data_IF_318657830716
#
_entry.id   IF_318657830716
#
_cell.length_a   1.000
_cell.length_b   1.000
_cell.length_c   1.000
_cell.angle_alpha   90.00
_cell.angle_beta   90.00
_cell.angle_gamma   90.00
#
_symmetry.space_group_name_H-M   'P 1'
#
loop_
_entity.id
_entity.type
_entity.pdbx_description
1 polymer ?
#
# COMPACT_ATOMS: atom_id res chain seq x y z
N UNK A 1 3.62 -5.19 -2.44
CA UNK A 1 2.65 -5.10 -1.46
C UNK A 1 1.65 -4.43 -2.06
N UNK A 2 0.28 -4.52 -2.07
CA UNK A 2 -0.82 -2.98 -1.93
C UNK A 2 -1.38 -3.96 -0.49
N UNK A 3 -1.59 -2.83 0.36
CA UNK A 3 -2.32 -3.18 1.52
C UNK A 3 -4.03 -3.11 1.21
N UNK A 4 -4.89 -3.87 0.19
CA UNK A 4 -6.43 -3.13 -0.04
C UNK A 4 -7.12 -4.63 0.34
N UNK A 5 -8.39 -4.07 0.91
CA UNK A 5 -9.44 -5.15 0.64
C UNK A 5 -10.35 -5.12 -0.23
N UNK A 6 -10.56 -5.59 -1.33
CA UNK A 6 -11.14 -5.17 -2.44
C UNK A 6 -12.63 -5.17 -2.22
N UNK A 7 -13.82 -4.26 -2.99
CA UNK A 7 -14.87 -4.96 -2.66
C UNK A 7 -15.12 -6.05 -3.79
N UNK A 8 -16.13 -6.63 -3.68
CA UNK A 8 -16.63 -7.53 -5.31
C UNK A 8 -16.81 -6.87 -6.19
N UNK A 9 -15.92 -7.68 -7.33
CA UNK A 9 -16.45 -7.34 -8.98
C UNK A 9 -17.84 -7.22 -9.28
N UNK A 10 -18.40 -6.30 -9.93
CA UNK A 10 -19.46 -6.47 -10.53
C UNK A 10 -19.43 -7.17 -11.63
N UNK A 11 -20.45 -7.97 -12.41
CA UNK A 11 -20.84 -8.56 -13.48
C UNK A 11 -19.91 -7.46 -14.92
N UNK A 12 -18.58 -8.31 -15.61
CA UNK A 12 -18.26 -7.95 -16.40
C UNK A 12 -17.34 -6.84 -15.62
N UNK A 13 -16.81 -6.20 -14.30
CA UNK A 13 -15.42 -5.65 -14.14
C UNK A 13 -14.90 -6.75 -13.34
N UNK A 14 -13.04 -6.08 -13.60
CA UNK A 14 -12.09 -7.18 -12.99
C UNK A 14 -12.46 -6.85 -11.68
N UNK A 15 -12.38 -5.95 -11.24
CA UNK A 15 -12.30 -5.92 -9.68
C UNK A 15 -13.71 -4.98 -8.68
N UNK A 16 -13.87 -4.95 -8.05
CA UNK A 16 -14.48 -3.77 -7.37
C UNK A 16 -13.69 -2.24 -6.70
N UNK A 17 -14.16 -1.64 -5.91
CA UNK A 17 -13.82 -0.79 -5.58
C UNK A 17 -12.11 -0.87 -4.50
N UNK A 18 -11.07 -0.28 -5.27
CA UNK A 18 -9.94 -1.33 -4.58
C UNK A 18 -8.99 0.11 -3.88
N UNK A 19 -9.44 0.35 -2.49
CA UNK A 19 -8.63 1.42 -1.81
C UNK A 19 -7.72 1.22 -0.85
N UNK A 20 -6.95 2.02 -0.81
CA UNK A 20 -5.98 1.75 0.41
C UNK A 20 -6.35 1.15 1.99
N UNK A 21 -6.01 0.29 2.57
CA UNK A 21 -6.02 0.36 4.05
C UNK A 21 -5.28 1.03 4.91
N UNK A 22 -5.11 0.93 6.50
CA UNK A 22 -3.88 1.83 6.96
C UNK A 22 -2.82 0.38 6.97
N UNK A 23 -1.91 1.52 6.52
CA UNK A 23 -0.49 0.41 6.76
C UNK A 23 -0.28 -0.01 7.79
N UNK A 24 -0.08 1.29 8.87
CA UNK A 24 0.51 0.84 10.26
C UNK A 24 0.14 -0.79 11.26
N UNK A 25 -1.12 -1.13 10.59
CA UNK A 25 -1.40 -2.69 10.64
C UNK A 25 -0.94 -3.31 10.25
N UNK A 26 0.45 -3.06 8.99
CA UNK A 26 1.39 -4.48 8.78
C UNK A 26 3.03 -3.91 9.65
N UNK A 27 2.68 -2.87 10.14
CA UNK A 27 4.29 -2.24 11.04
C UNK A 27 4.79 -3.40 11.63
N UNK A 28 3.96 -4.30 12.18
CA UNK A 28 4.54 -5.62 12.72
C UNK A 28 5.12 -6.91 11.83
N UNK A 29 4.47 -6.50 10.55
CA UNK A 29 5.63 -7.78 9.83
C UNK A 29 5.98 -7.30 8.69
N UNK A 30 6.49 -6.25 8.58
CA UNK A 30 6.89 -4.95 7.13
C UNK A 30 8.36 -5.51 7.36
N UNK A 31 8.82 -6.01 8.53
CA UNK A 31 10.24 -5.41 8.53
C UNK A 31 10.57 -6.82 8.51
N UNK A 32 10.46 -7.77 8.28
CA UNK A 32 10.37 -9.40 8.30
C UNK A 32 10.32 -9.81 6.74
N UNK A 33 9.29 -9.18 6.12
CA UNK A 33 8.96 -9.22 4.73
C UNK A 33 9.78 -8.46 3.90
N UNK A 34 10.54 -7.58 4.28
CA UNK A 34 11.44 -7.03 3.48
C UNK A 34 12.78 -7.56 3.94
N UNK A 35 13.32 -7.91 4.62
CA UNK A 35 14.20 -9.21 5.23
C UNK A 35 14.02 -10.13 3.75
N UNK A 36 13.22 -10.48 3.25
CA UNK A 36 12.71 -11.93 2.55
C UNK A 36 12.60 -11.11 1.09
N UNK A 37 12.53 -10.19 0.58
CA UNK A 37 12.62 -9.19 -0.49
C UNK A 37 11.28 -8.27 -0.98
N UNK A 38 10.65 -8.41 0.04
CA UNK A 38 9.72 -7.21 0.10
C UNK A 38 10.26 -6.03 -0.16
N UNK A 39 10.44 -5.07 -1.84
CA UNK A 39 11.29 -3.97 -1.94
C UNK A 39 10.16 -2.59 -1.83
N UNK A 40 8.74 -2.87 -1.91
CA UNK A 40 7.52 -1.37 -2.19
C UNK A 40 6.32 -1.96 -1.79
N UNK A 41 6.11 -0.92 -0.75
CA UNK A 41 4.57 -1.14 -0.36
C UNK A 41 3.64 -0.37 -0.79
N UNK A 42 2.57 -0.52 -0.72
CA UNK A 42 1.16 0.89 -1.27
C UNK A 42 0.23 0.84 0.27
N UNK A 43 -0.15 1.99 0.61
CA UNK A 43 -1.34 1.78 1.66
C UNK A 43 -1.24 3.34 1.69
N UNK A 44 -1.91 2.87 3.45
CA UNK A 44 -2.45 5.11 3.61
C UNK A 44 -1.96 5.00 5.10
N UNK A 45 -1.53 6.16 5.24
CA UNK A 45 -1.13 6.57 6.50
C UNK A 45 0.42 6.71 7.02
N UNK A 46 0.72 6.93 8.51
CA UNK A 46 2.02 7.04 8.99
C UNK A 46 2.48 5.11 9.33
N UNK A 47 3.92 5.26 9.42
CA UNK A 47 4.58 3.45 9.31
C UNK A 47 5.25 4.07 10.71
N UNK A 48 5.48 3.15 11.53
CA UNK A 48 6.51 3.69 12.58
C UNK A 48 7.82 3.45 12.21
N UNK A 49 8.78 3.56 13.09
CA UNK A 49 9.81 3.97 12.99
C UNK A 49 10.84 2.80 12.28
N UNK A 50 10.36 1.92 12.80
CA UNK A 50 11.04 0.29 13.02
C UNK A 50 10.91 -0.23 11.15
N UNK A 51 9.93 0.33 10.75
CA UNK A 51 9.64 0.39 9.58
C UNK A 51 10.43 1.42 8.66
N UNK A 52 10.62 2.23 8.92
CA UNK A 52 11.28 3.34 8.11
C UNK A 52 13.21 2.97 7.95
N UNK A 53 13.22 2.42 9.13
CA UNK A 53 14.79 1.96 9.51
C UNK A 53 15.15 0.78 8.66
N UNK A 54 14.25 -0.27 8.84
CA UNK A 54 13.84 -1.73 7.58
C UNK A 54 13.67 -1.42 5.93
N UNK A 55 12.99 -0.07 5.94
CA UNK A 55 13.18 0.58 4.55
C UNK A 55 14.57 1.07 4.24
N UNK A 56 15.11 1.94 4.91
CA UNK A 56 16.70 2.55 4.67
C UNK A 56 17.94 0.90 4.47
N UNK A 57 17.15 -0.52 5.40
CA UNK A 57 18.03 -1.45 4.94
C UNK A 57 18.02 -2.22 3.90
N UNK A 58 16.83 -2.20 3.74
CA UNK A 58 16.22 -2.98 2.64
C UNK A 58 16.14 -2.42 1.02
N UNK A 59 16.58 -1.22 1.42
CA UNK A 59 16.34 -0.02 0.14
C UNK A 59 15.34 -0.17 -0.81
N UNK A 60 13.92 -0.80 0.33
CA UNK A 60 12.22 -0.18 -0.35
C UNK A 60 11.92 0.99 -0.67
N UNK A 61 10.64 1.24 -0.63
CA UNK A 61 9.71 2.41 -1.12
C UNK A 61 8.40 2.37 -0.67
N UNK A 62 8.07 2.96 0.94
CA UNK A 62 6.53 3.31 0.71
C UNK A 62 5.85 4.41 -0.18
N UNK A 63 4.57 3.70 -0.66
CA UNK A 63 3.79 4.46 -1.37
C UNK A 63 2.59 5.12 -0.47
N UNK A 64 1.82 5.91 -0.73
CA UNK A 64 0.68 6.08 -0.29
C UNK A 64 -0.62 5.92 -1.67
N UNK A 65 -1.24 5.41 -1.90
CA UNK A 65 -2.47 5.48 -2.57
C UNK A 65 -3.75 6.45 -1.79
N UNK A 66 -4.43 7.37 -2.59
CA UNK A 66 -5.38 8.12 -2.15
C UNK A 66 -6.51 7.80 -1.57
N UNK A 67 -6.64 7.41 0.07
CA UNK A 67 -7.62 7.13 0.89
C UNK A 67 -8.83 8.05 0.00
N UNK A 68 -9.87 6.82 -0.10
CA UNK A 68 -11.57 7.19 -0.44
C UNK A 68 -11.58 7.20 -1.77
N UNK A 69 -10.56 7.23 -2.28
CA UNK A 69 -10.60 7.27 -4.28
C UNK A 69 -10.91 5.71 -4.63
N UNK A 70 -11.34 4.72 -4.12
CA UNK A 70 -11.30 3.44 -4.51
C UNK A 70 -11.78 2.92 -5.83
N UNK A 71 -13.20 3.31 -6.23
CA UNK A 71 -13.31 2.91 -6.89
C UNK A 71 -12.81 3.70 -8.83
N UNK A 72 -12.03 5.06 -8.24
CA UNK A 72 -10.86 5.45 -9.13
C UNK A 72 -9.80 4.73 -9.45
N UNK A 73 -9.41 4.24 -8.15
CA UNK A 73 -7.86 3.14 -7.88
C UNK A 73 -8.49 1.87 -9.04
N UNK A 74 -9.72 1.70 -8.88
CA UNK A 74 -10.10 0.28 -9.60
C UNK A 74 -9.85 0.21 -11.31
N UNK A 75 -10.21 1.44 -11.49
CA UNK A 75 -10.18 1.56 -12.78
C UNK A 75 -8.67 1.86 -13.53
N UNK A 76 -7.50 1.59 -12.68
CA UNK A 76 -5.94 1.27 -12.76
C UNK A 76 -5.94 -0.33 -13.00
N UNK A 77 -6.70 -1.55 -11.89
CA UNK A 77 -6.53 -2.64 -12.14
C UNK A 77 -7.31 -3.34 -13.19
N UNK A 78 -6.52 -4.07 -14.37
CA UNK A 78 -6.58 -4.27 -15.16
C UNK A 78 -6.85 -5.98 -15.27
N UNK A 79 -6.05 -6.41 -14.45
CA UNK A 79 -6.49 -7.76 -14.22
C UNK A 79 -5.78 -8.10 -12.56
N UNK A 80 -7.13 -9.32 -12.04
CA UNK A 80 -6.84 -9.50 -10.63
C UNK A 80 -7.10 -10.93 -10.65
N UNK A 81 -6.23 -11.82 -10.10
CA UNK A 81 -6.66 -13.29 -9.96
C UNK A 81 -5.74 -13.11 -8.28
N UNK A 82 -6.95 -14.16 -7.56
CA UNK A 82 -6.46 -14.79 -5.87
C UNK A 82 -5.59 -16.02 -6.09
N UNK A 83 -4.53 -15.67 -5.73
CA UNK A 83 -3.51 -16.49 -5.72
C UNK A 83 -3.00 -17.29 -4.41
N UNK A 84 -3.98 -17.13 -2.85
CA UNK A 84 -4.16 -17.48 -1.87
C UNK A 84 -5.14 -17.13 -0.93
N UNK A 85 -5.06 -18.06 -0.40
CA UNK A 85 -6.18 -18.06 0.58
C UNK A 85 -7.69 -17.32 0.41
N UNK A 86 -8.52 -18.13 -0.43
CA UNK A 86 -9.66 -17.41 -0.94
C UNK A 86 -10.89 -17.41 -0.34
N UNK A 87 -10.92 -18.62 0.78
CA UNK A 87 -11.59 -18.18 1.62
C UNK A 87 -11.70 -17.17 2.80
N UNK A 88 -10.52 -15.87 2.66
CA UNK A 88 -10.53 -15.18 3.54
C UNK A 88 -10.98 -14.17 2.62
N UNK A 89 -11.93 -14.42 1.83
CA UNK A 89 -12.36 -13.01 1.05
C UNK A 89 -11.68 -11.97 0.48
N UNK A 90 -12.80 -11.13 1.13
CA UNK A 90 -12.10 -9.78 0.74
C UNK A 90 -10.58 -9.42 1.79
N UNK A 91 -10.09 -10.37 2.36
CA UNK A 91 -8.60 -10.68 2.69
C UNK A 91 -7.83 -11.45 1.94
N UNK A 92 -8.08 -11.87 1.01
CA UNK A 92 -7.48 -12.87 0.27
C UNK A 92 -5.84 -12.47 -0.69
N UNK A 93 -5.40 -13.05 -0.97
CA UNK A 93 -3.99 -12.70 -1.53
C UNK A 93 -4.33 -12.94 -2.94
N UNK A 94 -4.17 -11.34 -3.64
CA UNK A 94 -5.06 -10.75 -5.27
C UNK A 94 -3.16 -10.10 -5.91
N UNK A 95 -2.96 -11.20 -6.89
CA UNK A 95 -2.08 -10.98 -8.04
C UNK A 95 -2.64 -9.78 -8.90
N UNK A 96 -2.58 -8.66 -8.63
CA UNK A 96 -2.83 -7.40 -9.40
C UNK A 96 -2.21 -7.08 -10.45
N UNK A 97 -2.58 -7.13 -12.30
CA UNK A 97 -1.88 -6.08 -12.82
C UNK A 97 -2.60 -4.99 -13.00
N UNK A 98 -1.85 -3.75 -13.07
CA UNK A 98 -2.13 -2.76 -12.72
C UNK A 98 -1.34 -1.46 -14.32
N UNK A 99 -2.24 -0.51 -14.30
CA UNK A 99 -1.68 0.42 -15.68
C UNK A 99 -1.84 1.38 -15.02
N UNK A 100 -1.00 2.49 -14.74
CA UNK A 100 -1.04 4.13 -14.83
C UNK A 100 -1.51 3.92 -13.06
N UNK A 101 -1.13 3.53 -12.27
CA UNK A 101 -1.53 3.23 -10.80
C UNK A 101 -1.43 3.97 -10.48
N UNK A 102 -1.97 5.36 -9.62
CA UNK A 102 -1.53 6.93 -9.17
C UNK A 102 -1.56 6.49 -7.63
N UNK A 103 -0.16 7.10 -7.51
CA UNK A 103 0.77 6.41 -5.91
C UNK A 103 1.52 7.90 -5.87
N UNK A 104 1.62 8.42 -4.55
CA UNK A 104 3.12 9.37 -4.07
C UNK A 104 3.86 8.45 -3.27
N UNK A 105 5.24 8.62 -3.76
CA UNK A 105 6.78 8.21 -2.71
C UNK A 105 6.45 8.94 -0.89
N UNK A 106 6.05 8.14 -0.34
CA UNK A 106 5.92 9.27 0.98
C UNK A 106 7.41 9.08 1.73
N UNK A 107 7.99 7.47 1.83
CA UNK A 107 8.73 7.11 2.53
C UNK A 107 9.99 6.56 1.51
N UNK A 108 11.09 7.26 1.24
CA UNK A 108 11.82 6.87 0.24
C UNK A 108 13.33 5.83 0.50
N UNK A 109 14.07 5.78 -0.10
CA UNK A 109 14.72 4.65 0.43
C UNK A 109 15.88 4.96 1.18
N UNK A 110 15.85 6.43 1.42
CA UNK A 110 16.66 7.02 2.56
C UNK A 110 16.17 7.81 3.76
N UNK A 111 14.96 7.00 3.98
CA UNK A 111 13.90 7.29 5.05
C UNK A 111 13.51 8.63 5.49
N UNK A 112 13.50 9.67 3.97
CA UNK A 112 12.86 10.35 4.05
C UNK A 112 11.50 10.42 3.92
N UNK A 113 10.51 11.28 5.38
CA UNK A 113 9.10 10.93 5.46
C UNK A 113 8.31 12.33 5.12
N UNK A 114 7.24 12.14 4.16
CA UNK A 114 6.96 13.25 3.69
C UNK A 114 5.78 13.04 4.70
N UNK A 115 4.89 12.38 5.20
CA UNK A 115 4.06 12.60 6.62
C UNK A 115 4.51 13.59 8.03
N UNK A 116 6.09 13.39 7.97
CA UNK A 116 6.88 13.94 9.03
C UNK A 116 7.43 15.01 8.82
N UNK A 117 8.24 15.75 8.17
CA UNK A 117 8.66 16.83 7.26
C UNK A 117 7.24 17.62 7.15
N UNK A 118 6.39 17.04 6.47
CA UNK A 118 4.67 18.08 5.69
C UNK A 118 4.56 18.51 7.13
N UNK A 119 4.24 17.72 8.08
CA UNK A 119 3.19 18.32 9.82
C UNK A 119 4.22 19.04 10.26
N UNK A 120 5.58 18.70 10.35
CA UNK A 120 6.83 19.99 10.64
C UNK A 120 6.75 21.42 10.55
N UNK A 121 6.67 21.03 8.82
CA UNK A 121 6.63 22.62 8.33
C UNK A 121 5.57 23.67 7.93
N UNK A 122 4.05 23.03 8.85
CA UNK A 122 2.95 23.71 8.65
C UNK A 122 2.50 23.67 10.48
N UNK A 123 3.38 23.19 11.58
CA UNK A 123 2.85 23.38 12.86
C UNK A 123 3.16 24.51 13.29
N UNK A 124 2.05 25.33 13.39
CA UNK A 124 2.18 26.73 14.25
C UNK A 124 3.30 26.46 16.01
N UNK A 125 3.94 27.07 16.07
CA UNK A 125 4.43 27.59 17.43
C UNK A 125 3.87 28.39 18.09
#
# INVERSE_FOLDING_TARGET
IYYVGPCPAKPGQVIGSAGPTTSGRMDAYAPLLMDHGLRGMIGKGLRSQEVVDSIIKNKAVYFAAVGGAGALLAEAIKEAEVIAFPDLGAEAIYKLRVENFPVTVIIDSKGNDLYKSGKEKYKII
#
